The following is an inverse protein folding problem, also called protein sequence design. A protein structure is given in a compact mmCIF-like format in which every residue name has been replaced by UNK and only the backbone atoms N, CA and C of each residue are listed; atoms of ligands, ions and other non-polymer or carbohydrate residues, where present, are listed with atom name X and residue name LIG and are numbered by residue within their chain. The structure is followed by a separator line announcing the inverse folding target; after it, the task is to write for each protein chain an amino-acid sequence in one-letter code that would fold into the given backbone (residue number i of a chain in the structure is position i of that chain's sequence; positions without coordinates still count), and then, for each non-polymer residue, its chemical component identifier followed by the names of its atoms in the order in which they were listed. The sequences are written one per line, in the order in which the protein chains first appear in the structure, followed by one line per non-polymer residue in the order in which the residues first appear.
data_IF_594313506624
#
_entry.id   IF_594313506624
#
_cell.length_a   1.000
_cell.length_b   1.000
_cell.length_c   1.000
_cell.angle_alpha   90.00
_cell.angle_beta   90.00
_cell.angle_gamma   90.00
#
_symmetry.space_group_name_H-M   'P 1'
#
loop_
_entity.id
_entity.type
_entity.pdbx_description
1 polymer ?
#
# COMPACT_ATOMS: atom_id res chain seq x y z
N UNK A 1 -14.57 14.15 -91.04
CA UNK A 1 -14.48 13.07 -89.76
C UNK A 1 -13.49 13.84 -88.64
N UNK A 2 -13.59 14.44 -87.49
CA UNK A 2 -13.50 15.05 -86.33
C UNK A 2 -13.27 14.41 -85.37
N UNK A 3 -12.20 13.77 -85.23
CA UNK A 3 -11.92 13.26 -83.80
C UNK A 3 -11.61 14.13 -82.24
N UNK A 4 -12.88 13.78 -82.11
CA UNK A 4 -13.23 14.36 -80.33
C UNK A 4 -11.86 14.00 -79.21
N UNK A 5 -10.73 14.37 -79.01
CA UNK A 5 -9.89 14.08 -77.89
C UNK A 5 -11.11 14.18 -76.29
N UNK A 6 -11.10 13.02 -75.90
CA UNK A 6 -11.36 13.39 -74.56
C UNK A 6 -10.57 13.40 -73.96
N UNK A 7 -10.32 14.70 -72.93
CA UNK A 7 -9.09 13.62 -71.91
C UNK A 7 -10.13 13.88 -70.03
N UNK A 8 -9.49 12.88 -69.54
CA UNK A 8 -9.83 11.97 -68.28
C UNK A 8 -9.85 13.70 -67.51
N UNK A 9 -10.70 13.65 -66.21
CA UNK A 9 -10.55 15.28 -64.93
C UNK A 9 -9.14 14.17 -64.20
N UNK A 10 -8.20 14.59 -64.11
CA UNK A 10 -7.17 14.45 -63.25
C UNK A 10 -8.06 14.54 -61.21
N UNK A 11 -8.06 13.50 -60.54
CA UNK A 11 -8.50 13.82 -59.22
C UNK A 11 -7.39 13.17 -58.52
N UNK A 12 -6.88 14.26 -57.59
CA UNK A 12 -5.99 14.86 -56.77
C UNK A 12 -6.54 13.81 -55.35
N UNK A 13 -5.79 13.30 -55.26
CA UNK A 13 -5.88 12.45 -54.11
C UNK A 13 -5.07 13.58 -52.97
N UNK A 14 -5.90 13.98 -52.08
CA UNK A 14 -5.04 14.62 -51.08
C UNK A 14 -5.41 13.42 -49.99
N UNK A 15 -3.99 12.90 -49.77
CA UNK A 15 -3.78 11.93 -49.04
C UNK A 15 -3.65 12.68 -47.19
N UNK A 16 -4.44 12.45 -46.41
CA UNK A 16 -4.79 12.88 -45.27
C UNK A 16 -3.33 12.12 -44.62
N UNK A 17 -2.62 12.39 -43.78
CA UNK A 17 -1.77 11.32 -42.80
C UNK A 17 -2.05 11.94 -41.66
N UNK A 18 -3.21 10.83 -40.93
CA UNK A 18 -3.06 10.87 -39.48
C UNK A 18 -1.80 11.20 -38.88
N UNK A 19 -1.67 11.82 -38.09
CA UNK A 19 -0.44 12.07 -37.43
C UNK A 19 -0.98 11.42 -35.57
N UNK A 20 -0.58 9.71 -35.91
CA UNK A 20 -1.24 9.81 -34.37
C UNK A 20 -0.06 10.16 -33.25
N UNK A 21 -0.37 10.91 -32.58
CA UNK A 21 -0.05 11.34 -31.38
C UNK A 21 0.14 10.31 -30.55
N UNK A 22 1.24 10.00 -29.94
CA UNK A 22 1.46 8.94 -29.05
C UNK A 22 1.08 9.00 -27.75
N UNK A 23 -0.36 8.37 -27.56
CA UNK A 23 -0.70 8.63 -26.09
C UNK A 23 0.56 8.52 -24.76
N UNK A 24 1.10 8.81 -24.47
CA UNK A 24 1.86 8.99 -23.52
C UNK A 24 1.00 8.34 -22.44
N UNK A 25 0.89 7.17 -21.99
CA UNK A 25 0.38 6.56 -21.15
C UNK A 25 1.20 7.30 -19.83
N UNK A 26 0.14 8.36 -19.00
CA UNK A 26 0.78 8.96 -17.50
C UNK A 26 1.39 8.35 -16.74
N UNK A 27 2.55 7.97 -17.24
CA UNK A 27 3.44 7.00 -16.20
C UNK A 27 3.37 7.83 -15.02
N UNK A 28 3.23 6.91 -13.16
CA UNK A 28 3.36 7.19 -12.44
C UNK A 28 4.66 7.89 -12.35
N UNK A 29 4.56 8.96 -11.36
CA UNK A 29 5.31 9.49 -11.04
C UNK A 29 6.10 9.30 -9.75
N UNK A 30 7.41 9.39 -9.17
CA UNK A 30 7.66 8.76 -7.83
C UNK A 30 6.95 9.30 -6.71
N UNK A 31 7.25 8.65 -5.68
CA UNK A 31 5.95 8.58 -4.55
C UNK A 31 7.05 9.84 -3.74
N UNK A 32 6.19 11.07 -2.90
CA UNK A 32 6.75 11.71 -2.52
C UNK A 32 7.55 11.18 -1.33
N UNK A 33 9.02 11.78 -1.30
CA UNK A 33 10.28 11.21 -0.09
C UNK A 33 9.80 11.86 1.24
N UNK A 34 8.99 10.99 1.76
CA UNK A 34 8.63 11.42 3.72
C UNK A 34 9.47 10.94 4.51
N UNK A 35 10.97 10.38 4.15
CA UNK A 35 11.26 9.52 4.96
C UNK A 35 11.87 10.57 5.98
N UNK A 36 12.21 11.85 5.97
CA UNK A 36 12.81 13.10 7.45
C UNK A 36 11.40 13.45 8.53
N UNK A 37 9.85 13.68 7.65
CA UNK A 37 9.23 13.51 8.92
C UNK A 37 8.77 12.13 9.38
N UNK A 38 8.88 11.10 8.76
CA UNK A 38 8.30 10.01 9.34
C UNK A 38 9.50 9.75 10.59
N UNK A 39 10.93 10.07 10.28
CA UNK A 39 11.62 9.79 10.83
C UNK A 39 11.61 10.48 12.31
N UNK A 40 10.97 11.61 12.50
CA UNK A 40 10.73 12.42 13.32
C UNK A 40 9.60 11.49 14.54
N UNK A 41 8.40 11.60 13.61
CA UNK A 41 7.47 10.87 13.49
C UNK A 41 7.42 9.42 14.97
N UNK A 42 8.59 8.51 14.22
CA UNK A 42 9.03 7.47 14.78
C UNK A 42 9.80 7.72 16.34
N UNK A 43 10.45 8.76 16.04
CA UNK A 43 10.90 9.09 17.87
C UNK A 43 10.00 9.30 18.65
N UNK A 44 9.09 10.81 17.84
CA UNK A 44 7.70 11.93 19.08
C UNK A 44 6.81 9.96 19.59
N UNK A 45 6.76 9.12 18.59
CA UNK A 45 5.79 7.93 19.38
C UNK A 45 6.59 7.22 20.63
N UNK A 46 7.39 6.92 20.29
CA UNK A 46 8.71 6.30 21.43
C UNK A 46 8.45 6.91 22.57
N UNK A 47 8.75 8.32 22.18
CA UNK A 47 8.59 9.44 23.54
C UNK A 47 7.14 9.39 23.88
N UNK A 48 6.32 8.96 23.68
CA UNK A 48 4.67 9.36 24.24
C UNK A 48 4.43 8.51 25.37
N UNK A 49 3.74 9.38 25.83
CA UNK A 49 3.51 8.98 27.18
C UNK A 49 1.53 8.73 27.86
N UNK A 50 1.22 8.71 26.41
CA UNK A 50 -0.21 7.76 26.58
C UNK A 50 -0.65 7.00 25.34
N UNK A 51 -1.53 6.40 25.46
CA UNK A 51 -1.78 5.69 24.07
C UNK A 51 -2.66 6.36 23.14
N UNK A 52 -3.57 7.91 24.38
CA UNK A 52 -3.92 8.98 23.12
C UNK A 52 -3.03 9.83 22.37
N UNK A 53 -2.11 10.12 22.89
CA UNK A 53 -0.99 10.82 21.98
C UNK A 53 -0.26 9.91 21.22
N UNK A 54 0.31 8.48 21.43
CA UNK A 54 1.08 7.76 20.57
C UNK A 54 0.12 7.38 19.15
N UNK A 55 -1.31 7.38 19.12
CA UNK A 55 -2.57 7.40 18.46
C UNK A 55 -2.40 8.63 17.70
N UNK A 56 -2.34 9.77 18.29
CA UNK A 56 -2.54 10.94 17.30
C UNK A 56 -1.15 11.52 16.54
N UNK A 57 -0.01 11.12 17.50
CA UNK A 57 1.38 10.78 16.30
C UNK A 57 1.42 9.65 15.04
N UNK A 58 1.03 8.29 15.32
CA UNK A 58 0.11 7.44 14.44
C UNK A 58 -0.71 8.18 13.32
N UNK A 59 -1.81 8.87 13.38
CA UNK A 59 -2.54 9.27 12.52
C UNK A 59 -1.89 9.90 11.56
N UNK A 60 -0.74 10.75 12.29
CA UNK A 60 -0.23 11.73 11.42
C UNK A 60 1.02 11.24 10.43
N UNK A 61 1.92 10.11 10.99
CA UNK A 61 2.46 9.01 10.32
C UNK A 61 1.38 8.80 8.97
N UNK A 62 0.26 8.47 9.68
CA UNK A 62 -0.47 7.70 7.91
C UNK A 62 -0.69 8.52 7.41
N UNK A 63 -1.09 10.16 7.18
CA UNK A 63 -0.78 11.16 6.13
C UNK A 63 0.21 11.09 5.12
N UNK A 64 1.20 10.91 6.06
CA UNK A 64 2.34 10.72 4.88
C UNK A 64 2.60 9.58 4.25
N UNK A 65 2.34 8.37 4.68
CA UNK A 65 2.17 7.40 3.79
C UNK A 65 0.92 6.86 2.84
N UNK A 66 -0.05 7.68 3.25
CA UNK A 66 -1.33 7.87 2.35
C UNK A 66 -0.92 9.26 1.42
N UNK A 67 0.05 9.41 1.09
CA UNK A 67 0.25 10.95 0.12
C UNK A 67 0.87 10.14 -0.79
N UNK A 68 -0.36 10.10 -2.29
CA UNK A 68 -0.04 9.49 -3.30
C UNK A 68 0.75 10.05 -4.43
N UNK A 69 1.43 9.67 -5.38
CA UNK A 69 2.29 10.41 -5.93
C UNK A 69 1.97 11.20 -7.21
N UNK A 70 0.86 11.85 -7.23
CA UNK A 70 -0.35 12.34 -8.01
C UNK A 70 -1.81 12.12 -7.22
N UNK A 71 -2.26 13.02 -7.91
CA UNK A 71 -4.32 13.01 -7.72
C UNK A 71 -4.79 11.84 -8.57
N UNK A 72 -4.57 11.26 -9.41
CA UNK A 72 -5.28 10.22 -10.30
C UNK A 72 -4.70 8.99 -9.33
N UNK A 73 -3.53 8.57 -8.61
CA UNK A 73 -2.79 7.56 -7.71
C UNK A 73 -3.77 7.80 -6.43
N UNK A 74 -4.01 9.13 -6.06
CA UNK A 74 -4.69 9.79 -4.67
C UNK A 74 -6.31 9.14 -4.74
N UNK A 75 -7.04 9.52 -6.22
CA UNK A 75 -8.46 9.12 -6.15
C UNK A 75 -8.70 7.89 -6.34
N UNK A 76 -7.86 6.59 -6.97
CA UNK A 76 -7.68 5.39 -7.17
C UNK A 76 -7.71 5.22 -5.39
N UNK A 77 -6.68 5.22 -4.38
CA UNK A 77 -6.34 5.13 -3.24
C UNK A 77 -7.60 4.98 -2.12
N UNK A 78 -8.36 6.66 -2.46
CA UNK A 78 -9.30 6.77 -1.55
C UNK A 78 -10.62 6.30 -1.51
N UNK A 79 -10.66 5.60 -3.28
CA UNK A 79 -11.88 5.27 -3.59
C UNK A 79 -11.50 3.51 -3.22
N UNK A 80 -10.64 3.36 -3.05
CA UNK A 80 -10.59 1.37 -2.61
C UNK A 80 -10.55 1.90 -0.91
N UNK A 81 -10.11 2.56 -0.51
CA UNK A 81 -9.85 2.76 0.87
C UNK A 81 -11.50 3.04 1.53
N UNK A 82 -12.47 3.75 0.98
CA UNK A 82 -13.86 4.03 1.08
C UNK A 82 -14.57 2.96 0.72
N UNK A 83 -14.52 1.99 -0.25
CA UNK A 83 -15.09 0.78 -0.39
C UNK A 83 -14.77 -0.15 0.63
N UNK A 84 -13.27 -0.69 0.95
CA UNK A 84 -12.69 -1.82 2.17
C UNK A 84 -13.76 -0.62 3.21
N UNK A 85 -14.24 0.22 4.12
CA UNK A 85 -14.62 0.98 4.61
C UNK A 85 -16.32 0.57 4.92
N UNK A 86 -16.54 0.38 3.77
CA UNK A 86 -18.33 0.13 3.61
C UNK A 86 -18.09 -1.92 3.40
N UNK A 87 -17.41 -3.00 3.21
CA UNK A 87 -17.16 -3.70 3.51
C UNK A 87 -16.95 -4.88 2.14
N UNK A 88 -17.25 -3.51 1.13
CA UNK A 88 -17.16 -3.81 -0.30
C UNK A 88 -15.53 -4.22 -0.53
N UNK A 89 -15.25 -5.38 -0.41
CA UNK A 89 -13.66 -5.90 -0.48
C UNK A 89 -13.61 -6.57 -1.78
N UNK A 90 -14.31 -6.68 -3.25
CA UNK A 90 -13.88 -7.05 -3.83
C UNK A 90 -14.19 -5.97 -4.82
N UNK A 91 -14.48 -4.89 -4.48
CA UNK A 91 -14.17 -3.49 -5.17
C UNK A 91 -12.74 -2.76 -4.76
N UNK A 92 -12.92 -2.73 -3.22
CA UNK A 92 -11.69 -2.61 -2.75
C UNK A 92 -10.25 -3.21 -3.81
N UNK A 93 -10.52 -4.42 -3.85
CA UNK A 93 -8.92 -5.28 -4.26
C UNK A 93 -9.15 -4.80 -5.40
N UNK A 94 -10.24 -4.54 -6.69
CA UNK A 94 -9.96 -4.03 -8.11
C UNK A 94 -9.51 -2.12 -8.35
N UNK A 95 -9.80 -1.54 -7.15
CA UNK A 95 -9.17 -0.52 -7.03
C UNK A 95 -7.46 -0.42 -6.71
N UNK A 96 -7.33 -1.26 -5.87
CA UNK A 96 -6.02 -1.37 -5.21
C UNK A 96 -4.81 -2.17 -7.00
N UNK A 97 -5.39 -3.17 -6.81
CA UNK A 97 -5.09 -3.91 -8.42
C UNK A 97 -4.47 -2.46 -9.28
N UNK A 98 -5.67 -1.82 -9.72
CA UNK A 98 -5.45 -0.88 -10.38
C UNK A 98 -4.13 0.22 -9.90
N UNK A 99 -3.99 0.82 -8.59
CA UNK A 99 -3.32 1.55 -8.11
C UNK A 99 -1.85 1.02 -8.31
N UNK A 100 -1.98 -0.08 -8.08
CA UNK A 100 -0.38 -1.15 -8.27
C UNK A 100 0.00 -1.04 -9.79
N UNK A 101 -0.90 -1.52 -10.29
CA UNK A 101 -0.34 -1.44 -12.18
C UNK A 101 -0.33 -0.10 -12.27
N UNK A 102 -0.69 0.90 -12.08
CA UNK A 102 -0.20 2.40 -12.74
C UNK A 102 0.58 3.23 -11.80
N UNK A 103 0.88 2.31 -9.96
CA UNK A 103 2.20 2.88 -9.29
C UNK A 103 2.25 1.64 -8.81
N UNK A 104 3.48 1.01 -9.78
CA UNK A 104 3.95 -0.03 -8.71
C UNK A 104 5.20 0.27 -7.82
N UNK A 105 5.80 1.07 -7.80
CA UNK A 105 6.76 1.78 -6.75
C UNK A 105 6.12 2.14 -5.37
N UNK A 106 4.93 2.34 -5.28
CA UNK A 106 4.00 3.21 -4.59
C UNK A 106 3.59 1.91 -3.26
N UNK A 107 4.26 2.01 -2.02
CA UNK A 107 4.13 0.88 -0.97
C UNK A 107 2.98 0.96 -0.49
N UNK A 108 2.29 2.31 -0.39
CA UNK A 108 0.69 2.23 0.80
C UNK A 108 -0.71 1.25 -0.54
N UNK A 109 -0.14 1.49 -1.97
CA UNK A 109 -1.22 0.69 -2.44
C UNK A 109 -1.09 -0.67 -2.44
N UNK A 110 0.53 -1.47 -2.06
CA UNK A 110 0.33 -2.79 -1.60
C UNK A 110 -0.08 -2.90 -0.17
N UNK A 111 0.17 -2.36 0.35
CA UNK A 111 -0.27 -2.38 1.88
C UNK A 111 -1.91 -2.13 2.21
N UNK A 112 -2.77 -1.47 0.99
CA UNK A 112 -3.88 -1.26 1.71
C UNK A 112 -4.68 -2.59 0.66
N UNK A 113 -4.40 -3.22 -0.21
CA UNK A 113 -4.39 -3.99 -0.76
C UNK A 113 -4.27 -5.24 0.10
N UNK A 114 -2.93 -5.85 0.66
CA UNK A 114 -3.03 -6.45 1.88
C UNK A 114 -4.14 -6.81 2.91
N UNK A 115 -4.17 -5.57 3.92
CA UNK A 115 -5.40 -4.89 4.42
C UNK A 115 -6.81 -5.70 4.16
N UNK A 116 -7.16 -5.51 3.21
CA UNK A 116 -8.49 -6.27 2.39
C UNK A 116 -8.34 -7.75 2.37
N UNK A 117 -7.28 -8.05 2.10
CA UNK A 117 -6.70 -9.63 2.01
C UNK A 117 -6.88 -10.37 3.10
N UNK A 118 -6.41 -9.33 4.34
CA UNK A 118 -5.80 -10.02 5.54
C UNK A 118 -7.45 -10.40 6.40
N UNK A 119 -8.28 -8.55 5.72
CA UNK A 119 -9.97 -8.93 6.59
C UNK A 119 -10.69 -9.95 5.65
N UNK A 120 -10.32 -10.71 4.82
CA UNK A 120 -11.04 -11.54 4.20
C UNK A 120 -10.28 -13.27 4.41
N UNK A 121 -9.31 -13.13 5.64
CA UNK A 121 -8.16 -14.44 6.26
C UNK A 121 -7.76 -15.23 4.93
N UNK A 122 -7.00 -14.39 3.90
CA UNK A 122 -6.31 -14.51 3.11
C UNK A 122 -4.95 -14.20 3.00
N UNK A 123 -4.05 -14.88 4.50
CA UNK A 123 -3.08 -14.66 4.78
C UNK A 123 -1.66 -14.35 4.29
N UNK A 124 -1.64 -15.63 3.13
CA UNK A 124 -0.87 -15.72 2.30
C UNK A 124 -0.73 -14.53 0.99
N UNK A 125 -1.56 -13.84 0.72
CA UNK A 125 -1.84 -13.18 -0.64
C UNK A 125 -1.28 -11.54 0.53
N UNK A 126 -2.07 -11.73 1.50
CA UNK A 126 -1.54 -10.30 2.67
C UNK A 126 -0.06 -10.48 2.42
N UNK A 127 0.73 -11.58 3.04
CA UNK A 127 1.68 -11.42 3.60
C UNK A 127 2.68 -11.20 2.20
N UNK A 128 2.32 -12.06 1.04
CA UNK A 128 3.03 -11.31 -0.15
C UNK A 128 2.91 -9.89 -0.74
N UNK A 129 2.16 -9.31 -1.02
CA UNK A 129 1.62 -7.99 -0.42
C UNK A 129 2.62 -7.19 0.63
N UNK A 130 2.61 -7.23 1.98
CA UNK A 130 3.29 -6.50 2.81
C UNK A 130 4.69 -6.95 2.61
N UNK A 131 5.41 -7.71 2.32
CA UNK A 131 6.79 -8.12 2.08
C UNK A 131 7.05 -7.18 0.58
N UNK A 132 6.18 -6.80 -0.21
CA UNK A 132 6.42 -6.20 -1.12
C UNK A 132 6.26 -4.13 -0.60
N UNK A 133 5.47 -4.62 0.12
CA UNK A 133 5.02 -2.84 0.53
C UNK A 133 6.15 -2.62 1.67
N UNK A 134 6.82 -3.58 2.26
CA UNK A 134 8.48 -3.22 3.10
C UNK A 134 9.36 -3.21 2.59
N UNK A 135 9.74 -4.22 0.97
CA UNK A 135 11.04 -3.36 0.31
C UNK A 135 10.81 -2.09 -0.30
N UNK A 136 9.60 -1.87 -0.73
CA UNK A 136 9.24 -0.18 -0.70
C UNK A 136 9.89 0.50 0.04
N UNK A 137 9.09 0.35 0.97
CA UNK A 137 9.03 0.99 2.45
C UNK A 137 9.47 0.64 3.48
N UNK A 138 10.87 0.37 4.15
CA UNK A 138 11.43 -0.64 5.08
C UNK A 138 10.78 -0.48 6.66
N UNK A 139 10.52 0.89 6.70
CA UNK A 139 9.96 1.41 7.85
C UNK A 139 8.55 1.20 8.30
N UNK A 140 7.70 1.03 7.40
CA UNK A 140 6.21 1.39 7.27
C UNK A 140 5.72 0.33 8.22
N UNK A 141 5.34 0.88 9.68
CA UNK A 141 4.91 0.42 10.69
C UNK A 141 3.76 -0.33 10.43
N UNK A 142 2.61 0.36 9.97
CA UNK A 142 1.56 -0.59 9.45
C UNK A 142 1.83 -1.54 8.91
N UNK A 143 2.09 -1.73 7.58
CA UNK A 143 2.69 -2.82 7.12
C UNK A 143 3.60 -3.96 7.45
N UNK A 144 4.64 -3.71 8.66
CA UNK A 144 5.17 -4.50 9.55
C UNK A 144 4.19 -4.49 10.46
N UNK A 145 3.23 -4.10 11.18
CA UNK A 145 2.27 -4.64 12.25
C UNK A 145 1.20 -5.47 10.93
N UNK A 146 0.81 -5.34 10.09
CA UNK A 146 0.09 -6.47 9.24
C UNK A 146 0.63 -7.43 9.16
N UNK A 147 2.41 -7.79 8.51
CA UNK A 147 2.80 -8.66 7.96
C UNK A 147 3.06 -9.54 9.46
N UNK A 148 3.03 -9.36 11.00
CA UNK A 148 3.13 -9.61 12.09
C UNK A 148 1.60 -10.74 12.26
N UNK A 149 0.55 -9.89 12.09
CA UNK A 149 -0.77 -10.75 12.42
C UNK A 149 -1.19 -11.29 10.86
N UNK A 150 -0.61 -11.72 9.88
CA UNK A 150 -0.68 -12.22 8.61
C UNK A 150 0.03 -13.69 8.79
N UNK A 151 1.45 -13.32 9.33
CA UNK A 151 2.08 -14.49 10.39
C UNK A 151 1.43 -15.22 11.26
N UNK A 152 0.84 -14.56 11.94
CA UNK A 152 0.02 -15.13 13.04
C UNK A 152 -1.12 -16.00 12.62
N UNK A 153 -1.60 -15.64 11.89
CA UNK A 153 -3.20 -15.76 11.23
C UNK A 153 -2.09 -17.34 10.11
N UNK A 154 -1.45 -17.78 9.78
CA UNK A 154 -0.76 -18.70 9.31
C UNK A 154 -0.28 -19.71 10.18
N UNK A 155 -0.59 -19.49 10.98
CA UNK A 155 0.07 -20.12 12.68
C UNK A 155 0.90 -20.00 12.51
N UNK A 156 2.91 -19.19 11.59
CA UNK A 156 3.93 -19.18 12.04
C UNK A 156 4.34 -18.46 12.88
N UNK A 157 3.96 -18.70 14.01
CA UNK A 157 4.53 -18.38 15.32
C UNK A 157 5.59 -17.65 15.67
N UNK A 158 6.87 -17.83 15.31
CA UNK A 158 8.40 -18.01 15.50
C UNK A 158 8.04 -15.94 14.88
N UNK A 159 7.68 -16.01 13.24
CA UNK A 159 8.27 -15.67 12.40
C UNK A 159 7.43 -14.05 12.77
N UNK A 160 6.06 -14.60 12.99
CA UNK A 160 4.78 -13.44 13.49
C UNK A 160 5.61 -12.64 14.81
N UNK A 161 6.25 -13.70 15.64
CA UNK A 161 7.06 -12.87 16.79
C UNK A 161 8.08 -12.06 16.63
N UNK A 162 8.67 -12.20 15.62
CA UNK A 162 10.04 -11.69 14.86
C UNK A 162 9.47 -10.40 14.70
N UNK A 163 8.95 -10.47 13.80
CA UNK A 163 7.99 -9.44 12.92
C UNK A 163 7.33 -8.29 14.02
N UNK A 164 6.67 -8.81 14.80
CA UNK A 164 5.78 -8.39 15.66
C UNK A 164 6.44 -7.49 16.74
N UNK A 165 8.09 -7.86 16.79
CA UNK A 165 8.69 -7.25 17.84
C UNK A 165 9.56 -6.08 17.04
N UNK A 166 9.93 -6.17 15.95
CA UNK A 166 10.22 -5.24 15.05
C UNK A 166 9.28 -4.20 14.75
N UNK A 167 8.39 -4.61 14.24
CA UNK A 167 7.09 -3.38 14.69
C UNK A 167 7.47 -2.57 15.96
N UNK A 168 7.04 -2.59 17.00
CA UNK A 168 7.03 -2.45 18.25
C UNK A 168 8.55 -1.78 18.64
N UNK A 169 9.61 -1.91 18.08
CA UNK A 169 10.70 -1.69 18.32
C UNK A 169 10.43 0.29 17.42
N UNK A 170 9.79 -0.11 16.30
CA UNK A 170 9.42 1.28 16.29
C UNK A 170 8.14 2.38 16.63
N UNK A 171 7.16 1.70 17.10
CA UNK A 171 5.89 2.37 17.92
C UNK A 171 5.53 1.03 19.15
N UNK A 172 5.95 1.40 20.32
CA UNK A 172 5.61 0.49 21.47
C UNK A 172 4.88 0.37 21.75
N UNK A 173 3.26 1.38 21.33
CA UNK A 173 1.94 1.51 21.47
C UNK A 173 1.23 0.83 20.36
N UNK A 174 1.12 0.20 19.73
CA UNK A 174 0.78 -0.44 18.87
C UNK A 174 -0.37 -1.62 19.26
N UNK A 175 -1.61 -1.60 18.80
CA UNK A 175 -2.84 -2.33 19.09
C UNK A 175 -2.14 -3.70 19.64
N UNK A 176 -1.68 -4.32 18.34
CA UNK A 176 -1.23 -5.84 18.71
C UNK A 176 -0.12 -6.30 19.45
N UNK A 177 0.35 -4.57 20.42
CA UNK A 177 1.34 -5.28 21.44
C UNK A 177 0.93 -6.44 22.60
N UNK A 178 -0.14 -6.47 22.54
CA UNK A 178 -1.01 -7.42 23.37
C UNK A 178 -0.86 -9.01 23.19
N UNK A 179 -0.38 -8.92 22.16
CA UNK A 179 -0.11 -10.58 21.47
C UNK A 179 1.18 -11.00 22.32
N UNK A 180 2.30 -9.77 22.47
CA UNK A 180 3.35 -10.46 22.75
C UNK A 180 4.05 -9.72 24.55
N UNK A 181 2.68 -9.58 25.06
CA UNK A 181 2.79 -9.34 26.17
C UNK A 181 2.66 -10.92 27.33
N UNK A 182 3.13 -11.59 28.29
CA UNK A 182 3.03 -12.63 29.42
C UNK A 182 1.78 -12.96 29.20
N UNK A 183 2.08 -14.03 28.78
CA UNK A 183 1.13 -15.10 28.46
C UNK A 183 0.33 -14.99 27.14
N UNK A 184 0.72 -13.98 25.91
CA UNK A 184 0.20 -13.69 24.58
C UNK A 184 0.55 -14.69 23.86
N UNK A 185 -0.28 -14.89 22.67
CA UNK A 185 0.42 -15.96 21.73
C UNK A 185 1.68 -15.76 20.80
N UNK A 186 2.17 -14.86 21.62
CA UNK A 186 3.53 -14.03 20.56
C UNK A 186 4.31 -13.66 21.68
N UNK A 187 4.11 -13.83 23.06
CA UNK A 187 5.03 -13.79 23.90
C UNK A 187 6.64 -14.64 23.65
N UNK A 188 7.89 -14.09 23.89
CA UNK A 188 9.15 -14.79 24.36
C UNK A 188 8.83 -15.72 24.77
N UNK A 189 9.75 -16.74 24.27
CA UNK A 189 9.96 -18.25 25.17
C UNK A 189 9.76 -17.62 26.51
N UNK A 190 9.87 -18.42 27.19
CA UNK A 190 9.84 -17.92 29.18
C UNK A 190 9.15 -16.65 29.63
N UNK A 191 8.66 -16.18 29.27
CA UNK A 191 7.76 -14.94 29.80
C UNK A 191 6.27 -15.10 30.45
N UNK A 192 6.53 -16.41 30.55
CA UNK A 192 4.80 -17.23 31.19
C UNK A 192 5.50 -18.20 32.23
N UNK A 193 6.65 -18.46 32.50
CA UNK A 193 7.41 -19.03 33.51
C UNK A 193 7.65 -17.66 34.73
N UNK A 194 6.48 -17.60 35.63
CA UNK A 194 6.69 -16.73 36.73
C UNK A 194 6.79 -18.41 37.62
N UNK A 195 7.82 -18.78 38.13
CA UNK A 195 8.07 -19.60 39.19
C UNK A 195 6.76 -18.99 40.80
N UNK A 196 6.15 -19.39 40.95
CA UNK A 196 4.97 -19.56 42.14
C UNK A 196 6.06 -19.90 43.53
#
# INVERSE_FOLDING_TARGET
MFFTLFRPPFVLAVAVTASAIPAHAMECPEAPDHSTPLEALMGEVQDAESETQAREIANRMWEYWADAPNAQAQAILDRGMTKRSAFDFLGALADFDQLIAYCPEYAEGYNQRAFVHYLRRDFESALTDLDRALELSPRHIAAMSGRALSLYGLSRLEEAREALAAALKLNPWLPERYLADPGGPLAPPGAGDVEL
#
